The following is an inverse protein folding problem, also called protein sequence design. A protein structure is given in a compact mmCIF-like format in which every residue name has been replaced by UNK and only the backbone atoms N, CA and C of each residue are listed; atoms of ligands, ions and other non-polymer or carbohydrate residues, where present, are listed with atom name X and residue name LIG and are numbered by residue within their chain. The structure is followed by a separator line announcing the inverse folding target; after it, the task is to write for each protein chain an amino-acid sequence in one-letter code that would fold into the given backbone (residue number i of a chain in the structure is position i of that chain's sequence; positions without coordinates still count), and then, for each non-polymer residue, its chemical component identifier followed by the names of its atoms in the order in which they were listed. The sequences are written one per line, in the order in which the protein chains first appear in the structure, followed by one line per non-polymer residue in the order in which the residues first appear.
data_IF_322620299865
#
_entry.id   IF_322620299865
#
_cell.length_a   1.000
_cell.length_b   1.000
_cell.length_c   1.000
_cell.angle_alpha   90.00
_cell.angle_beta   90.00
_cell.angle_gamma   90.00
#
_symmetry.space_group_name_H-M   'P 1'
#
loop_
_entity.id
_entity.type
_entity.pdbx_description
1 polymer ?
#
# COMPACT_ATOMS: atom_id res chain seq x y z
N UNK A 1 4.32 5.25 -35.01
CA UNK A 1 5.65 5.41 -34.26
C UNK A 1 5.60 6.00 -33.28
N UNK A 2 5.06 5.58 -31.93
CA UNK A 2 5.46 5.89 -30.70
C UNK A 2 6.74 6.28 -30.10
N UNK A 3 6.80 7.78 -29.70
CA UNK A 3 8.09 7.81 -28.95
C UNK A 3 7.85 7.09 -27.80
N UNK A 4 8.99 5.90 -27.46
CA UNK A 4 9.27 5.68 -26.16
C UNK A 4 9.42 6.91 -25.86
N UNK A 5 9.30 7.15 -24.58
CA UNK A 5 9.37 8.32 -23.41
C UNK A 5 10.17 8.23 -22.46
N UNK A 6 11.45 8.60 -22.64
CA UNK A 6 12.41 8.46 -22.11
C UNK A 6 11.93 8.29 -19.96
N UNK A 7 12.18 7.22 -19.71
CA UNK A 7 11.87 7.44 -17.98
C UNK A 7 12.99 8.37 -17.60
N UNK A 8 12.72 9.38 -16.59
CA UNK A 8 13.12 10.27 -16.04
C UNK A 8 13.62 10.15 -14.79
N UNK A 9 13.02 8.92 -14.50
CA UNK A 9 13.59 7.82 -12.95
C UNK A 9 15.15 7.80 -12.80
N UNK A 10 15.83 8.32 -12.37
CA UNK A 10 16.91 8.23 -11.66
C UNK A 10 17.45 7.34 -10.59
N UNK A 11 18.41 6.30 -10.60
CA UNK A 11 19.02 5.99 -9.72
C UNK A 11 19.37 6.72 -8.45
N UNK A 12 18.78 6.36 -7.31
CA UNK A 12 19.24 7.41 -6.40
C UNK A 12 20.96 6.51 -6.03
N UNK A 13 22.14 7.30 -5.65
CA UNK A 13 23.11 6.71 -4.93
C UNK A 13 23.34 6.46 -3.47
N UNK A 14 22.43 5.57 -3.12
CA UNK A 14 22.11 5.23 -1.71
C UNK A 14 21.85 3.76 -1.29
N UNK A 15 22.06 3.29 -0.50
CA UNK A 15 21.16 2.33 0.17
C UNK A 15 19.76 2.54 0.61
N UNK A 16 18.60 1.11 0.07
CA UNK A 16 19.15 -0.01 -0.20
C UNK A 16 19.12 0.46 -2.18
N UNK A 17 20.46 -0.38 -2.61
CA UNK A 17 20.37 0.04 -4.45
C UNK A 17 18.83 -0.59 -4.65
N UNK A 18 19.15 0.34 -6.31
CA UNK A 18 17.58 -0.37 -6.88
C UNK A 18 16.33 0.82 -6.62
N UNK A 19 16.43 1.95 -5.73
CA UNK A 19 15.65 3.05 -5.55
C UNK A 19 15.90 3.95 -7.15
N UNK A 20 15.13 4.05 -7.80
CA UNK A 20 14.95 5.17 -8.70
C UNK A 20 13.62 6.66 -8.51
N UNK A 21 14.23 7.25 -8.70
CA UNK A 21 13.33 8.64 -8.22
C UNK A 21 13.07 9.48 -9.55
N UNK A 22 12.06 10.00 -9.47
CA UNK A 22 11.80 11.52 -10.37
C UNK A 22 11.15 12.24 -9.28
N UNK A 23 11.07 13.43 -9.05
CA UNK A 23 10.49 14.84 -8.69
C UNK A 23 9.81 15.17 -9.73
N UNK A 24 8.61 15.58 -9.27
CA UNK A 24 7.86 16.53 -9.86
C UNK A 24 7.18 15.55 -11.06
N UNK A 25 6.87 14.32 -11.15
CA UNK A 25 5.95 13.41 -11.89
C UNK A 25 4.83 13.96 -12.50
N UNK A 26 3.77 14.45 -11.43
CA UNK A 26 2.82 15.58 -11.85
C UNK A 26 3.25 17.23 -11.43
N UNK A 27 3.09 18.01 -11.72
CA UNK A 27 2.66 19.36 -11.45
C UNK A 27 1.65 19.99 -10.31
N UNK A 28 1.94 20.89 -9.79
CA UNK A 28 1.37 21.16 -8.47
C UNK A 28 -0.20 21.08 -8.84
N UNK A 29 -0.67 21.91 -9.67
CA UNK A 29 -1.91 21.89 -10.50
C UNK A 29 -3.05 20.86 -10.56
N UNK A 30 -1.99 19.68 -11.49
CA UNK A 30 -2.56 18.46 -11.51
C UNK A 30 -2.71 17.39 -9.70
N UNK A 31 -1.80 17.65 -9.27
CA UNK A 31 -1.83 17.26 -7.76
C UNK A 31 -2.90 17.44 -6.92
N UNK A 32 -3.03 18.76 -7.16
CA UNK A 32 -4.54 19.65 -6.07
C UNK A 32 -5.56 19.14 -7.01
N UNK A 33 -5.98 18.73 -8.62
CA UNK A 33 -6.86 17.81 -8.59
C UNK A 33 -6.92 16.89 -8.12
N UNK A 34 -6.00 16.07 -8.02
CA UNK A 34 -6.18 14.64 -7.57
C UNK A 34 -6.62 14.53 -6.11
N UNK A 35 -6.04 15.54 -5.24
CA UNK A 35 -5.79 15.29 -4.02
C UNK A 35 -8.05 15.94 -3.96
N UNK A 36 -8.41 16.64 -4.35
CA UNK A 36 -9.47 17.23 -4.42
C UNK A 36 -10.61 15.44 -4.82
N UNK A 37 -10.00 15.07 -5.96
CA UNK A 37 -11.38 13.87 -6.56
C UNK A 37 -10.80 12.86 -5.25
N UNK A 38 -9.49 12.57 -4.45
CA UNK A 38 -9.45 11.65 -3.43
C UNK A 38 -10.22 12.27 -2.26
N UNK A 39 -10.51 13.31 -2.04
CA UNK A 39 -11.04 13.72 -0.91
C UNK A 39 -13.14 14.05 -1.23
N UNK A 40 -13.22 14.05 -1.80
CA UNK A 40 -14.66 14.76 -2.60
C UNK A 40 -15.29 13.74 -3.70
N UNK A 41 -14.84 12.91 -4.27
CA UNK A 41 -15.51 11.87 -5.34
C UNK A 41 -15.27 10.54 -4.54
N UNK A 42 -14.20 10.09 -3.73
CA UNK A 42 -13.67 8.40 -3.34
C UNK A 42 -14.63 8.40 -2.24
N UNK A 43 -15.60 6.89 -2.29
CA UNK A 43 -15.79 6.29 -1.13
C UNK A 43 -14.82 6.16 0.07
N UNK A 44 -14.06 6.24 0.78
CA UNK A 44 -13.44 5.77 1.59
C UNK A 44 -13.69 4.49 2.78
N UNK A 45 -12.85 3.59 3.17
CA UNK A 45 -13.53 2.85 4.06
C UNK A 45 -13.60 3.74 5.44
N UNK A 46 -15.00 3.47 6.12
CA UNK A 46 -15.22 4.01 7.37
C UNK A 46 -14.25 3.15 8.69
N UNK A 47 -13.09 3.39 8.91
CA UNK A 47 -12.27 3.47 10.20
C UNK A 47 -11.23 4.16 9.90
N UNK A 48 -10.56 4.35 11.16
CA UNK A 48 -9.68 5.28 11.65
C UNK A 48 -7.89 4.69 10.77
N UNK A 49 -6.93 5.76 11.05
CA UNK A 49 -5.61 5.14 10.44
C UNK A 49 -5.60 5.28 8.93
N UNK A 50 -4.35 4.62 8.55
CA UNK A 50 -4.43 4.82 6.98
C UNK A 50 -5.27 3.63 6.71
N UNK A 51 -5.71 4.29 5.17
CA UNK A 51 -7.26 4.06 4.66
C UNK A 51 -6.41 3.31 3.03
N UNK A 52 -7.09 2.30 2.64
CA UNK A 52 -6.83 1.88 0.83
C UNK A 52 -7.57 1.67 0.39
N UNK A 53 -8.01 2.18 -0.98
CA UNK A 53 -8.61 1.63 -2.10
C UNK A 53 -7.55 0.73 -3.06
N UNK A 54 -8.24 -0.06 -3.53
CA UNK A 54 -7.42 -0.89 -4.49
C UNK A 54 -8.47 -0.78 -6.27
N UNK A 55 -7.98 -0.66 -7.29
CA UNK A 55 -8.16 -1.12 -8.57
C UNK A 55 -7.33 -2.09 -9.33
N UNK A 56 -7.79 -3.07 -10.12
CA UNK A 56 -7.39 -3.84 -10.94
C UNK A 56 -7.68 -5.19 -10.06
N UNK A 57 -6.90 -5.78 -10.23
CA UNK A 57 -6.94 -7.62 -10.21
C UNK A 57 -6.89 -7.41 -8.10
N UNK A 58 -7.31 -8.23 -7.71
CA UNK A 58 -7.32 -8.54 -5.94
C UNK A 58 -5.82 -9.83 -6.03
N UNK A 59 -4.80 -9.51 -5.07
CA UNK A 59 -4.23 -10.83 -4.87
C UNK A 59 -4.50 -11.83 -3.77
N UNK A 60 -4.83 -12.70 -4.02
CA UNK A 60 -4.85 -13.72 -2.99
C UNK A 60 -3.85 -14.45 -2.82
N UNK A 61 -3.27 -13.74 -0.99
CA UNK A 61 -2.36 -14.10 -0.41
C UNK A 61 -2.05 -15.62 0.28
N UNK A 62 -3.57 -16.44 -0.13
CA UNK A 62 -3.20 -17.86 0.05
C UNK A 62 -2.26 -18.39 -0.87
N UNK A 63 -2.63 -18.13 -2.11
CA UNK A 63 -2.22 -18.90 -3.21
C UNK A 63 -1.14 -18.36 -3.84
N UNK A 64 -1.06 -17.12 -3.34
CA UNK A 64 0.53 -15.75 -4.08
C UNK A 64 -0.22 -15.80 -5.67
N UNK A 65 -1.22 -15.46 -6.25
CA UNK A 65 -1.65 -15.10 -7.56
C UNK A 65 -2.95 -14.26 -7.43
N UNK A 66 -3.31 -13.83 -8.75
CA UNK A 66 -4.72 -13.31 -8.52
C UNK A 66 -5.85 -14.45 -7.88
N UNK A 67 -6.68 -13.16 -7.20
CA UNK A 67 -7.90 -13.82 -6.62
C UNK A 67 -9.12 -14.07 -7.74
N UNK A 68 -9.43 -15.45 -8.09
CA UNK A 68 -10.14 -15.43 -9.33
C UNK A 68 -11.68 -15.37 -8.56
N UNK A 69 -11.87 -15.38 -8.12
CA UNK A 69 -13.70 -14.81 -7.58
C UNK A 69 -13.35 -13.55 -7.19
N UNK A 70 -12.38 -12.86 -6.66
CA UNK A 70 -12.96 -10.95 -7.53
C UNK A 70 -12.81 -10.36 -8.92
N UNK A 71 -13.71 -9.87 -9.27
CA UNK A 71 -13.88 -9.67 -10.47
C UNK A 71 -12.53 -8.75 -10.67
N UNK A 72 -11.67 -8.43 -11.72
CA UNK A 72 -11.20 -6.57 -12.11
C UNK A 72 -12.07 -5.64 -11.41
N UNK A 73 -11.56 -4.74 -11.32
CA UNK A 73 -11.97 -3.36 -10.93
C UNK A 73 -11.08 -2.31 -11.70
N UNK A 74 -12.01 -2.01 -12.64
CA UNK A 74 -11.47 -1.00 -13.68
C UNK A 74 -10.44 0.30 -13.16
N UNK A 75 -9.53 0.86 -13.90
CA UNK A 75 -9.22 2.11 -13.10
C UNK A 75 -10.05 3.49 -14.11
N UNK A 76 -9.85 4.24 -12.90
CA UNK A 76 -10.67 5.13 -12.72
C UNK A 76 -9.60 6.44 -13.85
N UNK A 77 -10.95 7.26 -15.07
CA UNK A 77 -9.89 8.29 -15.70
C UNK A 77 -8.81 8.74 -15.15
N UNK A 78 -9.17 8.98 -14.02
CA UNK A 78 -7.89 9.86 -13.07
C UNK A 78 -6.89 9.80 -12.94
N UNK A 79 -6.85 8.06 -12.88
CA UNK A 79 -5.40 6.78 -12.89
C UNK A 79 -4.89 6.86 -14.63
N UNK A 80 -5.12 7.00 -15.27
CA UNK A 80 -4.52 6.60 -16.51
C UNK A 80 -3.40 7.56 -17.23
N UNK A 81 -3.82 9.07 -16.79
CA UNK A 81 -2.25 9.74 -16.90
C UNK A 81 -1.28 9.23 -16.14
N UNK A 82 -1.12 8.39 -14.40
CA UNK A 82 -0.78 8.42 -13.67
C UNK A 82 -0.21 6.81 -14.21
N UNK A 83 0.06 6.13 -14.97
CA UNK A 83 0.46 5.23 -14.82
C UNK A 83 1.62 5.15 -15.58
N UNK A 84 3.07 4.42 -15.04
CA UNK A 84 3.85 4.61 -15.37
C UNK A 84 4.77 3.92 -16.64
N UNK A 85 5.59 4.86 -17.24
CA UNK A 85 5.35 4.72 -18.83
C UNK A 85 6.21 3.36 -19.16
N UNK A 86 7.34 2.84 -18.14
CA UNK A 86 7.78 2.05 -18.31
C UNK A 86 7.48 0.75 -18.40
N UNK A 87 6.59 0.22 -18.63
CA UNK A 87 6.25 -0.98 -18.56
C UNK A 87 5.60 -1.21 -20.24
N UNK A 88 5.90 -2.25 -20.66
CA UNK A 88 4.64 -2.78 -21.97
C UNK A 88 2.98 -3.15 -21.91
N UNK A 89 2.83 -2.69 -20.20
CA UNK A 89 1.44 -3.01 -20.26
C UNK A 89 1.00 -2.57 -18.96
N UNK A 90 -0.63 -1.93 -18.43
CA UNK A 90 -1.02 -1.49 -17.63
C UNK A 90 -1.09 -2.79 -16.53
N UNK A 91 -0.46 -1.75 -14.99
CA UNK A 91 -0.56 -2.92 -13.83
C UNK A 91 -1.52 -3.49 -13.61
N UNK A 92 -1.23 -4.98 -13.10
CA UNK A 92 -2.32 -5.64 -13.09
C UNK A 92 -3.10 -5.32 -11.48
N UNK A 93 -2.67 -4.40 -10.34
CA UNK A 93 -2.98 -3.72 -9.44
C UNK A 93 -2.34 -2.38 -9.05
N UNK A 94 -3.44 -1.59 -8.70
CA UNK A 94 -3.33 -0.19 -8.34
C UNK A 94 -3.53 0.01 -6.48
N UNK A 95 -2.93 0.63 -5.84
CA UNK A 95 -3.66 0.78 -4.35
C UNK A 95 -3.21 2.17 -4.51
N UNK A 96 -4.31 2.83 -4.11
CA UNK A 96 -4.41 4.26 -3.53
C UNK A 96 -4.58 4.49 -2.14
N UNK A 97 -3.64 4.68 -1.28
CA UNK A 97 -3.80 4.46 -0.26
C UNK A 97 -3.17 6.36 0.70
N UNK A 98 -4.17 6.63 2.05
CA UNK A 98 -4.36 7.68 2.36
C UNK A 98 -3.73 7.69 3.82
N UNK A 99 -3.22 8.49 4.29
CA UNK A 99 -2.45 8.80 5.27
C UNK A 99 -2.19 9.88 6.20
N UNK A 100 -3.17 10.31 6.91
CA UNK A 100 -3.74 11.17 8.42
C UNK A 100 -2.43 11.36 9.01
N UNK A 101 -2.48 12.03 9.51
CA UNK A 101 -1.26 12.25 10.64
C UNK A 101 -1.53 11.64 11.47
N UNK A 102 -0.12 11.10 12.32
CA UNK A 102 -0.15 9.55 13.37
C UNK A 102 -0.40 8.63 12.66
N UNK A 103 -0.74 7.98 11.28
CA UNK A 103 -0.54 7.12 10.49
C UNK A 103 0.41 6.47 10.10
N UNK A 104 0.50 5.02 9.72
CA UNK A 104 1.87 4.69 9.48
C UNK A 104 1.50 3.23 8.33
N UNK A 105 2.31 2.62 8.46
CA UNK A 105 2.31 1.17 8.30
C UNK A 105 3.35 0.56 8.52
N UNK A 106 3.50 -0.74 9.28
CA UNK A 106 4.60 -1.23 9.76
C UNK A 106 5.97 -1.85 8.74
N UNK A 107 7.22 -2.37 8.87
CA UNK A 107 7.81 -2.51 8.31
C UNK A 107 7.57 -3.63 7.57
N UNK A 108 7.55 -3.62 6.26
CA UNK A 108 7.54 -5.08 5.78
C UNK A 108 7.96 -5.21 4.27
N UNK A 109 7.81 -6.32 3.60
CA UNK A 109 8.57 -6.65 2.21
C UNK A 109 7.53 -6.55 1.49
N UNK A 110 7.05 -5.98 0.17
CA UNK A 110 6.18 -6.37 -0.70
C UNK A 110 6.10 -8.00 -0.85
N UNK A 111 4.65 -8.83 -1.05
CA UNK A 111 4.98 -9.73 -1.66
C UNK A 111 5.98 -9.99 -3.30
N UNK A 112 6.49 -11.30 -2.95
CA UNK A 112 7.26 -11.45 -3.83
C UNK A 112 6.71 -12.37 -4.96
N UNK A 113 4.94 -12.57 -5.36
CA UNK A 113 4.47 -12.70 -6.40
C UNK A 113 3.87 -11.37 -7.04
N UNK A 114 4.27 -10.50 -6.62
CA UNK A 114 4.48 -9.17 -7.60
C UNK A 114 5.99 -9.25 -7.89
N UNK A 115 5.90 -8.56 -9.12
CA UNK A 115 6.98 -8.36 -10.63
C UNK A 115 8.44 -7.83 -9.57
N UNK A 116 9.88 -7.97 -10.14
CA UNK A 116 11.01 -7.33 -8.83
C UNK A 116 10.69 -5.64 -9.45
N UNK A 117 9.97 -5.04 -9.91
CA UNK A 117 9.67 -3.54 -9.82
C UNK A 117 8.56 -2.77 -9.29
N UNK A 118 8.42 -1.88 -8.52
CA UNK A 118 7.06 -1.72 -7.57
C UNK A 118 7.44 -0.18 -7.72
N UNK A 119 6.65 0.67 -8.90
CA UNK A 119 6.03 2.49 -8.08
C UNK A 119 5.35 2.55 -7.64
N UNK A 120 5.52 4.00 -6.83
CA UNK A 120 5.26 4.48 -5.51
C UNK A 120 4.98 6.20 -5.99
N UNK A 121 3.87 6.81 -6.41
CA UNK A 121 3.89 8.25 -6.20
C UNK A 121 2.95 8.41 -5.17
N UNK A 122 3.79 9.37 -4.38
CA UNK A 122 3.64 10.48 -3.33
C UNK A 122 3.07 12.13 -3.79
N UNK A 123 1.73 11.50 -3.02
CA UNK A 123 0.91 13.22 -3.48
C UNK A 123 0.82 13.88 -1.63
N UNK A 124 0.46 14.99 -1.90
CA UNK A 124 0.19 15.92 -0.11
C UNK A 124 1.22 16.40 0.86
N UNK A 125 1.30 16.11 1.66
CA UNK A 125 2.75 16.19 2.52
C UNK A 125 4.02 15.18 2.58
N UNK A 126 4.73 15.39 2.87
CA UNK A 126 6.04 14.60 2.77
C UNK A 126 6.24 14.63 3.96
N UNK A 127 6.33 12.70 3.89
CA UNK A 127 6.88 11.71 5.06
C UNK A 127 7.91 11.16 4.86
N UNK A 128 8.38 10.49 6.11
CA UNK A 128 9.82 9.82 5.77
C UNK A 128 9.07 8.30 6.14
N UNK A 129 9.96 7.08 5.42
CA UNK A 129 9.71 6.39 4.74
C UNK A 129 11.26 5.90 5.48
N UNK A 130 10.82 4.48 6.22
CA UNK A 130 12.28 4.20 6.31
C UNK A 130 12.54 2.40 5.91
N UNK A 131 13.63 2.32 5.12
CA UNK A 131 14.51 0.82 4.72
C UNK A 131 14.92 0.14 5.90
N UNK A 132 14.52 -1.20 6.06
CA UNK A 132 16.14 -1.92 6.97
C UNK A 132 16.09 -3.04 6.39
N UNK A 133 17.48 -3.69 6.53
CA UNK A 133 17.80 -4.86 6.21
C UNK A 133 19.31 -5.48 7.49
N UNK A 134 18.51 -6.02 8.12
CA UNK A 134 19.28 -6.61 9.59
C UNK A 134 19.84 -5.66 10.49
N UNK A 135 20.31 -4.74 10.84
CA UNK A 135 20.74 -3.62 11.57
C UNK A 135 20.79 -2.15 10.50
N UNK A 136 20.66 -2.55 9.58
CA UNK A 136 21.20 -1.51 8.43
C UNK A 136 19.49 -0.31 8.62
N UNK A 137 19.86 0.94 8.83
CA UNK A 137 18.62 1.54 8.53
C UNK A 137 18.72 2.98 7.59
N UNK A 138 17.91 3.14 6.87
CA UNK A 138 17.69 4.20 6.19
C UNK A 138 16.95 5.34 5.71
N UNK A 139 16.57 6.57 6.28
CA UNK A 139 15.72 6.78 5.82
C UNK A 139 15.08 7.86 4.55
N UNK A 140 14.15 7.66 4.06
CA UNK A 140 14.01 8.34 2.74
C UNK A 140 12.86 9.29 2.65
N UNK A 141 12.84 10.50 2.35
CA UNK A 141 11.80 11.76 2.97
C UNK A 141 11.28 11.28 1.56
N UNK A 142 9.80 11.21 1.50
CA UNK A 142 8.91 10.81 0.32
C UNK A 142 8.42 12.13 0.25
N UNK A 143 8.57 13.36 -1.06
CA UNK A 143 8.60 14.51 -1.23
C UNK A 143 7.20 14.28 -2.24
N UNK A 144 5.93 15.29 -1.79
CA UNK A 144 5.04 15.04 -2.77
C UNK A 144 5.00 15.34 -4.15
N UNK A 145 4.23 14.78 -5.26
CA UNK A 145 4.77 14.59 -6.67
C UNK A 145 6.02 14.04 -6.97
N UNK A 146 6.80 13.14 -6.07
CA UNK A 146 7.83 12.26 -6.81
C UNK A 146 6.73 10.91 -6.81
N UNK A 147 7.67 10.81 -7.73
CA UNK A 147 7.85 9.01 -8.50
C UNK A 147 9.02 8.07 -7.81
N UNK A 148 8.44 7.44 -7.07
CA UNK A 148 9.56 6.27 -6.68
C UNK A 148 9.66 4.79 -7.10
N UNK A 149 10.44 4.52 -8.08
CA UNK A 149 10.72 3.07 -8.23
C UNK A 149 11.30 2.34 -7.33
N UNK A 150 11.06 0.95 -6.65
CA UNK A 150 11.64 -0.16 -5.88
C UNK A 150 12.32 -1.18 -6.99
N UNK A 151 13.65 -1.60 -6.92
CA UNK A 151 14.26 -2.79 -7.90
C UNK A 151 15.22 -3.61 -7.20
N UNK A 152 15.04 -4.77 -7.40
CA UNK A 152 16.63 -5.24 -7.02
C UNK A 152 16.65 -5.63 -5.80
N UNK A 153 17.74 -5.28 -4.83
CA UNK A 153 17.77 -5.62 -3.63
C UNK A 153 16.99 -4.67 -2.57
N UNK A 154 16.26 -3.20 -2.91
CA UNK A 154 15.25 -2.32 -2.46
C UNK A 154 14.01 -3.05 -2.25
N UNK A 155 13.97 -4.11 -3.10
CA UNK A 155 12.10 -4.52 -3.50
C UNK A 155 12.33 -5.84 -2.88
N UNK A 156 13.16 -6.50 -2.84
CA UNK A 156 13.38 -8.13 -2.48
C UNK A 156 13.67 -8.74 -1.04
N UNK A 157 14.39 -7.41 -0.61
CA UNK A 157 15.39 -7.70 0.56
C UNK A 157 14.86 -6.93 1.72
N UNK A 158 14.90 -5.78 1.52
CA UNK A 158 14.85 -4.46 2.58
C UNK A 158 13.25 -4.50 2.75
N UNK A 159 12.86 -4.42 4.26
CA UNK A 159 12.02 -4.14 4.72
C UNK A 159 11.76 -2.44 4.66
N UNK A 160 10.40 -1.93 4.13
CA UNK A 160 10.15 -0.43 3.93
C UNK A 160 8.81 -0.25 5.17
N UNK A 161 8.59 1.00 5.48
CA UNK A 161 7.74 1.05 6.12
C UNK A 161 7.46 2.61 7.02
N UNK A 162 6.60 3.14 7.29
CA UNK A 162 6.09 4.40 7.93
C UNK A 162 5.72 4.46 9.14
N UNK A 163 6.84 5.12 10.27
CA UNK A 163 6.34 4.97 11.18
C UNK A 163 5.14 5.68 12.39
N UNK A 164 4.62 5.31 13.00
CA UNK A 164 2.97 5.77 12.97
C UNK A 164 3.33 7.07 14.37
N UNK A 165 3.21 8.32 13.94
CA UNK A 165 3.60 9.16 14.93
C UNK A 165 2.99 10.78 13.83
N UNK A 166 2.79 11.50 14.64
CA UNK A 166 2.35 13.07 14.16
C UNK A 166 3.84 13.88 13.93
N UNK A 167 4.72 14.04 13.96
CA UNK A 167 6.09 14.15 13.30
C UNK A 167 7.45 13.85 12.72
N UNK A 168 8.31 14.08 12.05
CA UNK A 168 9.21 13.81 11.16
C UNK A 168 10.06 14.48 11.71
N UNK A 169 11.40 13.72 12.21
CA UNK A 169 12.64 14.59 12.53
C UNK A 169 13.86 14.05 10.97
N UNK A 170 14.18 15.60 10.19
CA UNK A 170 14.80 15.36 9.03
C UNK A 170 16.31 14.47 9.38
N UNK A 171 17.33 14.80 8.51
CA UNK A 171 18.26 14.94 8.62
C UNK A 171 19.39 15.79 9.33
N UNK A 172 19.06 17.11 9.09
CA UNK A 172 19.52 18.30 10.20
C UNK A 172 18.63 18.80 11.80
N UNK A 173 18.15 17.97 11.87
CA UNK A 173 17.81 17.49 13.02
C UNK A 173 15.86 18.37 13.43
N UNK A 174 15.66 19.44 12.27
CA UNK A 174 14.69 19.67 11.87
C UNK A 174 12.89 19.17 12.05
N UNK A 175 12.22 19.33 12.91
CA UNK A 175 11.12 18.94 13.59
C UNK A 175 9.63 19.36 12.42
N UNK A 176 9.10 18.22 11.82
CA UNK A 176 8.55 18.50 10.79
C UNK A 176 6.91 18.06 11.42
N UNK A 177 5.77 19.13 11.23
CA UNK A 177 4.69 18.18 11.50
C UNK A 177 4.25 17.36 10.04
N UNK A 178 3.51 16.06 10.74
CA UNK A 178 2.71 15.58 9.26
C UNK A 178 1.54 15.75 9.33
N UNK A 179 1.14 16.33 7.87
CA UNK A 179 -0.09 16.27 7.25
C UNK A 179 -0.72 15.35 6.48
N UNK A 180 -1.91 15.23 5.29
CA UNK A 180 -2.57 14.37 4.80
C UNK A 180 -1.78 14.12 3.64
N UNK A 181 -1.16 12.52 3.84
CA UNK A 181 -0.65 12.18 2.51
C UNK A 181 -1.53 11.06 1.49
N UNK A 182 -1.20 11.39 0.60
CA UNK A 182 -1.52 9.74 -0.27
C UNK A 182 -0.68 9.18 -1.11
N UNK A 183 -0.85 8.44 -1.57
CA UNK A 183 -0.20 7.30 -2.22
C UNK A 183 -0.73 6.64 -3.00
N UNK A 184 0.00 6.40 -4.74
CA UNK A 184 -0.55 5.49 -5.57
C UNK A 184 0.30 4.55 -5.99
N UNK A 185 0.29 2.67 -5.56
CA UNK A 185 1.19 2.42 -5.55
C UNK A 185 1.06 1.12 -6.53
N UNK A 186 2.03 0.87 -7.76
CA UNK A 186 1.52 0.26 -9.18
C UNK A 186 2.52 -1.00 -8.69
N UNK A 187 1.30 -2.19 -9.62
CA UNK A 187 2.29 -3.59 -9.05
C UNK A 187 1.57 -4.55 -9.97
N UNK A 188 2.77 -4.96 -10.79
CA UNK A 188 2.69 -5.82 -11.91
C UNK A 188 2.47 -7.19 -11.38
N UNK A 189 1.72 -8.63 -11.70
CA UNK A 189 2.15 -9.77 -11.22
C UNK A 189 3.26 -10.50 -11.82
N UNK A 190 3.97 -11.43 -11.77
CA UNK A 190 5.39 -12.06 -12.07
C UNK A 190 4.58 -13.33 -13.02
N UNK A 191 4.87 -13.89 -14.24
CA UNK A 191 4.51 -14.68 -14.32
C UNK A 191 5.72 -15.81 -14.01
N UNK A 192 5.12 -16.90 -12.91
CA UNK A 192 5.49 -17.94 -12.06
C UNK A 192 6.35 -17.68 -10.61
N UNK A 193 6.30 -18.49 -10.09
CA UNK A 193 7.17 -18.35 -8.81
C UNK A 193 8.30 -17.85 -8.76
N UNK A 194 8.74 -17.01 -7.63
CA UNK A 194 10.02 -16.04 -6.95
C UNK A 194 10.82 -17.16 -7.03
N UNK A 195 12.25 -16.81 -7.64
CA UNK A 195 13.29 -17.82 -7.56
C UNK A 195 14.75 -17.12 -7.16
N UNK A 196 14.20 -16.14 -6.03
CA UNK A 196 15.40 -15.69 -5.29
C UNK A 196 15.76 -16.34 -3.99
N UNK A 197 14.86 -17.09 -3.69
CA UNK A 197 15.55 -18.39 -2.27
C UNK A 197 15.60 -17.58 -1.26
N UNK A 198 15.64 -15.98 -1.14
CA UNK A 198 15.65 -15.65 0.20
C UNK A 198 14.61 -16.06 1.34
N UNK A 199 14.62 -16.89 2.31
CA UNK A 199 13.84 -17.38 3.26
C UNK A 199 13.42 -16.14 4.34
N UNK A 200 14.09 -15.48 4.73
CA UNK A 200 14.27 -14.21 5.56
C UNK A 200 12.33 -13.39 5.28
N UNK A 201 13.07 -12.95 3.80
CA UNK A 201 11.90 -12.09 2.89
C UNK A 201 10.80 -12.47 1.82
N UNK A 202 11.69 -13.40 1.26
CA UNK A 202 10.94 -14.44 -0.01
C UNK A 202 8.89 -15.07 0.76
N UNK A 203 8.48 -14.81 0.73
CA UNK A 203 7.17 -15.69 0.78
C UNK A 203 6.79 -16.71 -0.20
N UNK A 204 7.42 -17.04 -1.28
CA UNK A 204 7.49 -17.99 -1.78
C UNK A 204 8.39 -18.88 -1.34
N UNK A 205 9.94 -18.71 -0.93
CA UNK A 205 10.48 -19.40 -0.42
C UNK A 205 10.66 -20.43 0.98
N UNK A 206 9.86 -19.63 1.82
CA UNK A 206 9.20 -19.88 2.87
C UNK A 206 7.94 -20.32 2.85
N UNK A 207 7.11 -20.56 2.03
CA UNK A 207 5.92 -21.52 1.72
C UNK A 207 6.68 -23.06 1.15
N UNK A 208 7.67 -22.92 0.45
CA UNK A 208 8.38 -23.96 -0.25
C UNK A 208 9.50 -24.80 0.69
N UNK A 209 9.16 -24.17 1.84
CA UNK A 209 10.17 -24.58 3.16
C UNK A 209 9.59 -24.95 4.17
N UNK A 210 8.09 -25.12 4.56
CA UNK A 210 7.11 -25.38 5.24
C UNK A 210 7.11 -24.10 6.14
N UNK A 211 7.78 -22.83 5.90
CA UNK A 211 7.51 -21.65 7.10
C UNK A 211 6.62 -20.84 7.06
N UNK A 212 5.38 -21.55 6.99
CA UNK A 212 3.70 -20.46 7.00
C UNK A 212 3.87 -19.56 7.98
N UNK A 213 3.89 -18.46 7.76
CA UNK A 213 3.56 -17.17 8.82
C UNK A 213 2.13 -17.01 8.89
N UNK A 214 1.50 -16.98 10.15
CA UNK A 214 -0.17 -16.79 9.96
C UNK A 214 -0.34 -15.59 9.58
N UNK A 215 -0.82 -15.10 8.25
CA UNK A 215 -1.10 -14.20 7.97
C UNK A 215 -2.37 -13.93 8.07
N UNK A 216 -2.76 -13.04 8.86
CA UNK A 216 -4.48 -12.73 9.88
C UNK A 216 -5.07 -12.68 8.67
N UNK A 217 -6.01 -13.27 8.04
CA UNK A 217 -6.62 -12.59 6.90
C UNK A 217 -7.39 -11.64 7.01
N UNK A 218 -7.49 -10.59 5.70
CA UNK A 218 -8.41 -9.54 6.00
C UNK A 218 -9.75 -9.86 6.70
N UNK A 219 -9.74 -11.02 5.88
CA UNK A 219 -11.60 -11.42 6.36
C UNK A 219 -12.04 -11.73 7.44
N UNK A 220 -10.74 -11.92 8.59
CA UNK A 220 -11.13 -12.23 10.12
C UNK A 220 -11.39 -11.33 11.01
N UNK A 221 -10.60 -9.70 10.35
CA UNK A 221 -11.35 -8.49 11.00
C UNK A 221 -12.54 -7.89 10.66
N UNK A 222 -13.04 -8.64 9.85
CA UNK A 222 -14.58 -8.35 8.88
C UNK A 222 -15.79 -8.74 9.51
N UNK A 223 -15.31 -10.25 9.91
CA UNK A 223 -16.49 -10.75 10.67
C UNK A 223 -17.19 -10.18 12.25
N UNK A 224 -17.77 -9.32 11.86
CA UNK A 224 -18.87 -9.05 13.14
C UNK A 224 -19.72 -10.46 13.52
N UNK A 225 -19.54 -10.72 15.22
CA UNK A 225 -20.27 -11.59 15.57
C UNK A 225 -21.59 -11.75 15.00
N UNK A 226 -22.11 -12.65 15.06
CA UNK A 226 -23.74 -13.07 14.77
C UNK A 226 -24.56 -11.92 15.85
N UNK A 227 -25.67 -11.15 15.31
CA UNK A 227 -26.32 -10.54 16.25
C UNK A 227 -27.54 -11.15 15.92
N UNK A 228 -27.36 -12.72 16.80
CA UNK A 228 -28.10 -13.60 17.29
C UNK A 228 -27.59 -13.52 19.06
N UNK A 229 -28.66 -12.94 19.98
CA UNK A 229 -29.25 -13.28 21.01
C UNK A 229 -29.36 -11.84 22.23
N UNK A 230 -30.37 -10.91 21.07
CA UNK A 230 -30.94 -9.67 21.92
C UNK A 230 -32.31 -9.54 21.79
N UNK A 231 -32.99 -10.90 21.52
CA UNK A 231 -34.49 -11.24 21.49
C UNK A 231 -35.13 -11.68 22.31
N UNK A 232 -34.04 -12.56 23.15
CA UNK A 232 -34.65 -13.39 24.14
C UNK A 232 -35.34 -13.06 25.23
N UNK A 233 -34.86 -11.40 25.80
CA UNK A 233 -34.35 -10.74 27.10
C UNK A 233 -35.70 -10.04 27.31
N UNK A 234 -36.85 -9.80 26.22
CA UNK A 234 -37.84 -9.06 26.45
C UNK A 234 -39.05 -9.40 26.71
N UNK A 235 -39.32 -10.79 26.38
CA UNK A 235 -40.75 -11.23 26.51
C UNK A 235 -40.98 -12.06 27.92
N UNK A 236 -40.19 -11.82 28.88
CA UNK A 236 -40.78 -12.37 30.21
C UNK A 236 -41.07 -11.77 31.48
N UNK A 237 -41.24 -10.39 31.33
CA UNK A 237 -41.01 -9.58 32.42
C UNK A 237 -42.71 -8.50 32.28
N UNK A 238 -43.70 -9.35 31.52
CA UNK A 238 -44.93 -8.61 31.15
C UNK A 238 -46.21 -9.77 31.40
N UNK A 239 -45.54 -10.81 32.79
CA UNK A 239 -46.65 -11.29 33.26
C UNK A 239 -47.12 -11.52 34.68
N UNK A 240 -47.36 -10.49 35.16
CA UNK A 240 -47.58 -10.93 37.05
C UNK A 240 -48.22 -9.60 37.68
N UNK A 241 -48.70 -8.98 37.10
CA UNK A 241 -49.88 -7.99 37.63
C UNK A 241 -51.07 -8.22 37.38
N UNK A 242 -52.09 -9.13 37.98
CA UNK A 242 -53.35 -8.78 38.19
C UNK A 242 -54.02 -10.19 38.68
N UNK A 243 -54.10 -9.99 40.23
CA UNK A 243 -55.14 -10.68 40.67
C UNK A 243 -54.53 -10.81 42.23
N UNK A 244 -55.19 -9.53 42.93
CA UNK A 244 -55.77 -9.44 44.50
C UNK A 244 -55.61 -8.21 44.71
#
# INVERSE_FOLDING_TARGET
MGMKASSKLKELPIEPQGIFWQDDFVNPEHEQRLISIFVNELEWPDRSGRLALHYGYSFDYKTFGIDPDVPFKEFPDWLQPLLPPTECRPPDQVCLQYYPPGSGIPPHVDAHMAYDQLYALSLGAPIMMQFRKGEQRVDIDLNPRSMMQMTGDARLHWSHGIKKRKTDTLADGTVRARADRWSITYRWVRKGECECGNIETCDVAQRRNGIEKEKRSLKQLTAKAPVEDLVTSMESSVSGAMLA
#
